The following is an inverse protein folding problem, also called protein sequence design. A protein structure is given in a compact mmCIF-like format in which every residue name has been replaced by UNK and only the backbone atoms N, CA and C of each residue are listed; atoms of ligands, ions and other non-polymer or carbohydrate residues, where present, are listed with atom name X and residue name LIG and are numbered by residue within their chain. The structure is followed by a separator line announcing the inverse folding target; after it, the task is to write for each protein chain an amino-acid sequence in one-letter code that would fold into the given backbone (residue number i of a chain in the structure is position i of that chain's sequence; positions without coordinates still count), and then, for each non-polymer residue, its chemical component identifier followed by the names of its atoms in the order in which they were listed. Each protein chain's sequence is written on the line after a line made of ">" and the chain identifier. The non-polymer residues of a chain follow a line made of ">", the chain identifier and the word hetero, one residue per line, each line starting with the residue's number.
data_IF_654166692991
#
_entry.id   IF_654166692991
#
_cell.length_a   1.000
_cell.length_b   1.000
_cell.length_c   1.000
_cell.angle_alpha   90.00
_cell.angle_beta   90.00
_cell.angle_gamma   90.00
#
_symmetry.space_group_name_H-M   'P 1'
#
loop_
_entity.id
_entity.type
_entity.pdbx_description
1 polymer ?
#
# COMPACT_ATOMS: atom_id res chain seq x y z
N UNK A 1 -4.15 -24.79 -16.04
CA UNK A 1 -5.12 -25.68 -16.41
C UNK A 1 -6.74 -24.79 -15.68
N UNK A 2 -5.77 -23.62 -14.59
CA UNK A 2 -7.22 -22.37 -14.22
C UNK A 2 -7.53 -21.84 -15.05
N UNK A 3 -6.74 -21.01 -15.49
CA UNK A 3 -7.28 -20.18 -17.06
C UNK A 3 -7.97 -20.60 -18.00
N UNK A 4 -7.94 -21.95 -18.27
CA UNK A 4 -8.92 -22.08 -19.02
C UNK A 4 -10.03 -22.81 -18.72
N UNK A 5 -10.53 -22.77 -17.37
CA UNK A 5 -11.54 -23.12 -16.63
C UNK A 5 -12.18 -21.56 -16.14
N UNK A 6 -11.52 -21.00 -15.93
CA UNK A 6 -12.32 -19.81 -16.32
C UNK A 6 -12.92 -19.28 -17.56
N UNK A 7 -12.44 -19.52 -18.47
CA UNK A 7 -12.52 -19.07 -19.70
C UNK A 7 -13.80 -20.47 -19.99
N UNK A 8 -14.22 -21.76 -19.41
CA UNK A 8 -15.36 -22.57 -19.81
C UNK A 8 -16.40 -22.12 -18.99
N UNK A 9 -16.88 -20.98 -18.29
CA UNK A 9 -17.63 -20.68 -17.13
C UNK A 9 -17.83 -21.72 -16.11
N UNK A 10 -16.46 -22.73 -15.89
CA UNK A 10 -16.73 -23.44 -14.34
C UNK A 10 -15.42 -23.05 -13.39
N UNK A 11 -16.32 -21.46 -12.56
CA UNK A 11 -15.57 -20.48 -12.04
C UNK A 11 -15.04 -21.68 -10.64
N UNK A 12 -15.90 -22.28 -9.88
CA UNK A 12 -15.41 -22.99 -9.05
C UNK A 12 -14.49 -24.39 -9.25
N UNK A 13 -13.98 -24.86 -10.22
CA UNK A 13 -13.34 -25.99 -10.36
C UNK A 13 -11.62 -24.96 -10.46
N UNK A 14 -11.93 -23.98 -11.60
CA UNK A 14 -10.70 -23.03 -11.87
C UNK A 14 -10.02 -22.41 -10.33
N UNK A 15 -11.27 -21.98 -9.70
CA UNK A 15 -10.71 -21.93 -7.92
C UNK A 15 -10.17 -22.63 -7.31
N UNK A 16 -10.23 -24.33 -6.96
CA UNK A 16 -9.67 -24.94 -6.79
C UNK A 16 -8.20 -25.51 -7.16
N UNK A 17 -8.31 -25.62 -8.74
CA UNK A 17 -6.95 -25.25 -9.28
C UNK A 17 -6.40 -23.98 -9.05
N UNK A 18 -6.59 -23.24 -8.84
CA UNK A 18 -5.77 -21.98 -8.56
C UNK A 18 -5.31 -21.98 -7.01
N UNK A 19 -5.78 -22.69 -5.72
CA UNK A 19 -5.86 -22.70 -5.04
C UNK A 19 -4.61 -23.86 -4.69
N UNK A 20 -4.43 -25.16 -4.93
CA UNK A 20 -4.00 -26.18 -5.58
C UNK A 20 -2.75 -25.59 -5.48
N UNK A 21 -2.62 -24.84 -6.80
CA UNK A 21 -1.23 -24.43 -7.75
C UNK A 21 -0.45 -23.57 -6.92
N UNK A 22 -1.24 -22.57 -6.04
CA UNK A 22 -0.40 -21.71 -5.43
C UNK A 22 0.08 -21.82 -4.07
N UNK A 23 -0.50 -23.01 -3.00
CA UNK A 23 -0.44 -24.27 -1.89
C UNK A 23 1.29 -24.37 -2.27
N UNK A 24 1.32 -25.20 -3.77
CA UNK A 24 2.66 -25.75 -3.99
C UNK A 24 3.58 -25.25 -3.96
N UNK A 25 3.32 -23.84 -4.07
CA UNK A 25 4.96 -22.67 -3.97
C UNK A 25 4.95 -21.59 -3.39
N UNK A 26 3.71 -21.33 -2.57
CA UNK A 26 3.68 -20.71 -1.54
C UNK A 26 4.63 -20.77 -0.37
N UNK A 27 5.31 -19.84 0.13
CA UNK A 27 5.99 -20.29 1.16
C UNK A 27 5.43 -20.61 2.85
N UNK A 28 4.62 -19.84 2.82
CA UNK A 28 3.81 -19.45 4.10
C UNK A 28 3.31 -20.79 4.13
N UNK A 29 2.27 -21.69 3.22
CA UNK A 29 1.32 -22.56 3.08
C UNK A 29 2.48 -23.80 3.56
N UNK A 30 3.75 -23.84 2.46
CA UNK A 30 4.25 -25.14 2.71
C UNK A 30 4.84 -25.08 4.63
N UNK A 31 5.21 -24.09 4.97
CA UNK A 31 5.95 -24.14 6.47
C UNK A 31 4.73 -24.34 7.30
N UNK A 32 3.15 -24.08 6.97
CA UNK A 32 1.94 -24.73 7.28
C UNK A 32 2.04 -26.21 7.10
N UNK A 33 2.07 -26.83 6.36
CA UNK A 33 2.45 -28.05 6.00
C UNK A 33 3.40 -29.02 6.80
N UNK A 34 4.71 -28.47 6.39
CA UNK A 34 5.35 -29.07 6.94
C UNK A 34 5.19 -29.16 8.95
N UNK A 35 4.96 -27.82 9.40
CA UNK A 35 4.25 -27.77 10.17
C UNK A 35 3.78 -29.11 11.13
N UNK A 36 2.73 -29.58 10.08
CA UNK A 36 1.40 -30.38 10.20
C UNK A 36 2.06 -31.63 10.13
N UNK A 37 3.27 -31.41 9.58
CA UNK A 37 3.62 -33.35 9.22
C UNK A 37 5.37 -33.41 9.96
N UNK A 38 5.84 -32.89 10.37
CA UNK A 38 6.70 -32.48 11.64
C UNK A 38 6.44 -33.59 12.92
N UNK A 39 5.92 -34.59 13.17
CA UNK A 39 5.62 -35.52 14.12
C UNK A 39 6.48 -36.95 13.63
N UNK A 40 7.16 -36.68 12.57
CA UNK A 40 7.82 -37.65 12.56
C UNK A 40 9.48 -37.17 12.23
N UNK A 41 10.52 -37.98 12.64
CA UNK A 41 12.00 -37.25 12.77
C UNK A 41 12.88 -36.72 11.79
N UNK A 42 13.36 -35.55 12.18
CA UNK A 42 14.40 -35.01 11.57
C UNK A 42 15.82 -35.87 10.62
N UNK A 43 15.73 -36.15 9.51
CA UNK A 43 16.83 -36.61 8.85
C UNK A 43 17.87 -35.42 8.13
N UNK A 44 19.01 -35.70 8.35
CA UNK A 44 19.87 -35.01 7.48
C UNK A 44 19.82 -34.60 5.95
N UNK A 45 18.81 -34.21 5.17
CA UNK A 45 19.13 -33.74 4.19
C UNK A 45 18.59 -32.19 3.54
N UNK A 46 18.73 -31.53 4.64
CA UNK A 46 17.96 -29.85 4.88
C UNK A 46 18.60 -29.38 3.58
N UNK A 47 19.77 -29.48 3.25
CA UNK A 47 20.39 -28.54 1.85
C UNK A 47 19.61 -29.16 0.62
N UNK A 48 19.15 -30.51 0.21
CA UNK A 48 18.51 -30.48 -0.97
C UNK A 48 17.00 -30.39 -1.18
N UNK A 49 16.30 -30.23 -0.04
CA UNK A 49 15.37 -29.36 0.11
C UNK A 49 14.93 -28.06 -0.29
N UNK A 50 15.49 -27.11 0.50
CA UNK A 50 15.68 -25.58 0.29
C UNK A 50 16.06 -25.16 -1.42
N UNK A 51 16.69 -25.62 -1.84
CA UNK A 51 17.58 -25.51 -3.05
C UNK A 51 15.87 -26.30 -4.56
N UNK A 52 15.03 -27.02 -3.82
CA UNK A 52 13.75 -27.57 -5.20
C UNK A 52 13.06 -26.43 -4.50
N UNK A 53 12.71 -25.91 -3.40
CA UNK A 53 11.99 -24.83 -2.87
C UNK A 53 11.96 -23.83 -3.73
N UNK A 54 13.32 -23.18 -3.85
CA UNK A 54 13.62 -22.13 -4.82
C UNK A 54 13.12 -22.46 -6.16
N UNK A 55 13.04 -23.52 -6.81
CA UNK A 55 13.00 -24.59 -7.82
C UNK A 55 11.53 -24.49 -8.74
N UNK A 56 10.68 -24.23 -7.24
CA UNK A 56 9.20 -24.33 -7.54
C UNK A 56 8.35 -22.94 -7.89
N UNK A 57 9.09 -21.81 -7.45
CA UNK A 57 8.79 -20.20 -7.71
C UNK A 57 8.49 -20.40 -9.14
N UNK A 58 7.08 -19.46 -9.02
CA UNK A 58 7.21 -19.05 -10.68
C UNK A 58 7.88 -17.58 -10.39
N UNK A 59 8.23 -17.41 -12.01
CA UNK A 59 7.89 -15.78 -12.28
C UNK A 59 7.23 -14.94 -11.42
N UNK A 60 8.21 -13.82 -10.97
CA UNK A 60 7.70 -12.55 -10.52
C UNK A 60 6.39 -12.10 -11.17
N UNK A 61 6.19 -12.15 -12.56
CA UNK A 61 4.94 -11.45 -13.25
C UNK A 61 3.98 -12.53 -13.50
N UNK A 62 4.07 -14.00 -13.64
CA UNK A 62 3.17 -15.14 -13.10
C UNK A 62 2.67 -14.87 -12.01
N UNK A 63 3.34 -14.48 -10.17
CA UNK A 63 2.76 -14.42 -9.35
C UNK A 63 1.88 -13.18 -9.36
N UNK A 64 2.27 -11.92 -10.12
CA UNK A 64 1.25 -10.57 -10.12
C UNK A 64 -0.12 -11.40 -10.40
N UNK A 65 -0.17 -12.36 -12.05
CA UNK A 65 -1.11 -12.39 -12.62
C UNK A 65 -1.95 -13.30 -11.38
N UNK A 66 -1.27 -14.47 -10.82
CA UNK A 66 -2.03 -15.29 -9.98
C UNK A 66 -2.72 -14.06 -8.89
N UNK A 67 -1.76 -13.57 -7.99
CA UNK A 67 -2.41 -12.28 -7.27
C UNK A 67 -4.06 -11.97 -7.64
N UNK A 68 -3.69 -11.32 -8.86
CA UNK A 68 -5.07 -10.59 -9.92
C UNK A 68 -6.47 -12.12 -9.90
N UNK A 69 -5.80 -13.22 -10.52
CA UNK A 69 -6.80 -14.02 -10.07
C UNK A 69 -7.14 -14.52 -8.72
N UNK A 70 -6.49 -14.44 -7.85
CA UNK A 70 -7.00 -14.66 -6.35
C UNK A 70 -7.83 -13.59 -6.15
N UNK A 71 -7.87 -12.63 -6.02
CA UNK A 71 -8.69 -11.24 -6.21
C UNK A 71 -9.63 -11.33 -6.75
N UNK A 72 -9.70 -11.89 -8.12
CA UNK A 72 -11.42 -12.15 -8.77
C UNK A 72 -12.18 -13.05 -8.65
N UNK A 73 -11.62 -14.32 -7.81
CA UNK A 73 -11.94 -15.21 -6.94
C UNK A 73 -12.15 -15.17 -5.59
N UNK A 74 -12.36 -13.83 -4.87
CA UNK A 74 -12.42 -13.16 -3.41
C UNK A 74 -11.39 -13.83 -2.14
N UNK A 75 -10.10 -15.34 -3.24
CA UNK A 75 -9.68 -15.68 -2.07
C UNK A 75 -7.98 -14.71 -1.33
N UNK A 76 -8.76 -13.67 -0.13
CA UNK A 76 -7.97 -12.43 -0.52
C UNK A 76 -6.59 -13.31 0.60
N UNK A 77 -6.58 -14.10 1.53
CA UNK A 77 -6.07 -14.37 2.42
C UNK A 77 -4.43 -14.71 1.44
N UNK A 78 -4.75 -15.88 0.86
CA UNK A 78 -3.66 -16.62 -0.49
C UNK A 78 -3.43 -14.79 -1.44
N UNK A 79 -4.29 -14.37 -1.91
CA UNK A 79 -3.76 -13.28 -2.66
C UNK A 79 -2.52 -12.17 -1.52
N UNK A 80 -3.16 -11.76 -0.46
CA UNK A 80 -2.31 -10.43 0.22
C UNK A 80 -0.83 -11.72 0.99
N UNK A 81 -0.56 -12.96 1.24
CA UNK A 81 0.42 -13.66 1.25
C UNK A 81 1.38 -13.96 0.36
N UNK A 82 0.60 -13.78 -1.22
CA UNK A 82 1.36 -13.57 -2.83
C UNK A 82 1.83 -12.17 -2.76
N UNK A 83 1.31 -11.17 -2.56
CA UNK A 83 1.69 -9.75 -2.77
C UNK A 83 2.36 -9.57 -1.83
N UNK A 84 2.86 -10.04 -0.54
CA UNK A 84 3.14 -9.44 0.48
C UNK A 84 4.90 -9.90 0.26
N UNK A 85 4.85 -11.51 -0.29
CA UNK A 85 5.75 -11.74 -0.68
C UNK A 85 6.73 -11.08 -2.04
N UNK A 86 5.89 -10.70 -2.99
CA UNK A 86 6.18 -9.97 -3.76
C UNK A 86 7.00 -8.40 -3.25
N UNK A 87 6.68 -8.02 -2.75
CA UNK A 87 6.80 -6.71 -2.15
C UNK A 87 8.49 -6.97 -1.30
N UNK A 88 8.07 -8.37 -0.69
CA UNK A 88 9.59 -8.81 -0.10
C UNK A 88 10.69 -8.65 -0.51
N UNK A 89 10.79 -9.20 -2.45
CA UNK A 89 11.62 -9.63 -3.20
C UNK A 89 11.66 -8.25 -3.60
N UNK A 90 10.82 -7.44 -4.36
CA UNK A 90 10.74 -5.89 -4.79
C UNK A 90 9.98 -5.43 -4.51
N UNK A 91 10.44 -4.24 -3.36
CA UNK A 91 9.26 -3.42 -3.28
C UNK A 91 8.83 -2.01 -4.29
N UNK A 92 9.66 -2.11 -5.18
CA UNK A 92 9.76 -0.87 -6.57
C UNK A 92 8.48 -0.86 -7.40
N UNK A 93 8.00 -1.97 -7.19
CA UNK A 93 6.86 -2.51 -8.15
C UNK A 93 5.49 -1.87 -7.45
N UNK A 94 5.00 -0.84 -8.35
CA UNK A 94 3.72 0.30 -8.30
C UNK A 94 2.71 -0.73 -8.02
N UNK A 95 2.36 -1.50 -9.04
CA UNK A 95 1.23 -2.57 -9.40
C UNK A 95 0.89 -3.14 -8.02
N UNK A 96 2.13 -4.13 -7.61
CA UNK A 96 1.42 -4.84 -6.12
C UNK A 96 1.11 -4.04 -4.64
N UNK A 97 1.73 -2.81 -4.75
CA UNK A 97 1.14 -1.47 -3.84
C UNK A 97 -0.13 -1.44 -4.02
N UNK A 98 -0.25 -1.24 -5.22
CA UNK A 98 -1.56 -0.64 -5.53
C UNK A 98 -2.87 -2.27 -5.44
N UNK A 99 -2.25 -3.48 -5.53
CA UNK A 99 -3.01 -4.21 -5.66
C UNK A 99 -3.29 -4.83 -4.30
N UNK A 100 -2.46 -4.37 -3.48
CA UNK A 100 -2.64 -5.14 -1.72
C UNK A 100 -3.68 -3.62 -1.37
N UNK A 101 -3.82 -2.43 -1.67
CA UNK A 101 -4.71 -1.36 -0.99
C UNK A 101 -5.79 -1.25 -1.87
N UNK A 102 -6.04 -2.20 -3.11
CA UNK A 102 -7.53 -2.74 -3.39
C UNK A 102 -7.83 -3.61 -2.95
N UNK A 103 -7.05 -4.52 -2.43
CA UNK A 103 -7.82 -5.80 -2.11
C UNK A 103 -7.87 -5.63 -0.42
N UNK A 104 -7.34 -4.59 0.52
CA UNK A 104 -7.67 -4.83 2.03
C UNK A 104 -9.32 -3.63 1.65
N UNK A 105 -8.98 -2.45 0.34
CA UNK A 105 -10.18 -1.59 0.23
C UNK A 105 -11.04 -2.85 -0.45
N UNK A 106 -11.53 -4.03 -1.25
CA UNK A 106 -12.90 -4.89 -1.40
C UNK A 106 -13.03 -5.18 -0.06
N UNK A 107 -11.96 -6.25 0.91
CA UNK A 107 -12.71 -6.84 2.16
C UNK A 107 -13.84 -5.90 2.31
N UNK A 108 -13.36 -4.26 2.80
CA UNK A 108 -14.68 -3.86 3.37
C UNK A 108 -16.23 -3.77 3.15
N UNK A 109 -16.12 -4.01 2.03
CA UNK A 109 -17.25 -4.13 1.59
C UNK A 109 -18.21 -5.81 1.91
N UNK A 110 -17.54 -6.55 2.20
CA UNK A 110 -17.72 -7.86 2.76
C UNK A 110 -18.80 -7.61 4.12
N UNK A 111 -20.25 -8.02 4.13
CA UNK A 111 -20.72 -8.01 5.51
C UNK A 111 -20.11 -9.16 6.68
N UNK A 112 -19.31 -8.65 7.53
CA UNK A 112 -19.34 -9.40 8.53
C UNK A 112 -17.97 -9.08 9.25
N UNK A 113 -16.98 -8.10 8.63
CA UNK A 113 -15.91 -7.62 9.96
C UNK A 113 -16.29 -6.12 10.50
N UNK A 114 -17.29 -5.73 11.29
CA UNK A 114 -17.15 -4.38 11.39
C UNK A 114 -15.97 -4.22 12.92
N UNK A 115 -15.50 -5.10 13.23
CA UNK A 115 -14.30 -4.63 14.23
C UNK A 115 -12.80 -4.60 13.86
N UNK A 116 -12.75 -5.39 12.21
CA UNK A 116 -11.69 -5.29 12.02
C UNK A 116 -12.07 -4.12 10.47
N UNK A 117 -13.20 -3.40 10.48
CA UNK A 117 -13.07 -2.57 9.07
C UNK A 117 -12.46 -1.52 9.01
N UNK A 118 -12.13 -1.25 10.49
CA UNK A 118 -11.11 0.12 10.53
C UNK A 118 -9.69 -0.35 9.84
N UNK A 119 -9.29 -1.40 10.75
CA UNK A 119 -8.20 -1.69 10.53
C UNK A 119 -7.74 -2.23 9.02
N UNK A 120 -8.54 -2.65 8.56
CA UNK A 120 -8.55 -2.96 6.77
C UNK A 120 -8.44 -1.25 6.23
N UNK A 121 -9.14 -0.59 6.45
CA UNK A 121 -9.39 0.79 5.84
C UNK A 121 -8.48 1.13 6.01
N UNK A 122 -7.60 1.77 7.27
CA UNK A 122 -6.14 1.72 7.31
C UNK A 122 -5.09 1.58 6.53
N UNK A 123 -4.90 -0.14 6.87
CA UNK A 123 -4.49 -0.56 5.60
C UNK A 123 -4.65 -0.46 4.18
N UNK A 124 -5.70 -0.08 3.72
CA UNK A 124 -6.13 0.25 2.03
C UNK A 124 -5.27 1.31 2.36
N UNK A 125 -5.48 2.40 3.26
CA UNK A 125 -4.89 3.90 2.87
C UNK A 125 -3.41 3.90 3.03
N UNK A 126 -3.05 3.26 4.06
CA UNK A 126 -1.46 2.67 3.83
C UNK A 126 -0.72 2.11 2.59
N UNK A 127 -1.17 1.07 2.05
CA UNK A 127 -0.54 0.90 0.43
C UNK A 127 -0.83 1.02 -0.22
N UNK A 128 -2.23 1.83 -0.41
CA UNK A 128 -2.71 3.42 -1.95
C UNK A 128 -1.53 4.14 -1.95
N UNK A 129 -1.37 4.65 -0.72
CA UNK A 129 -0.70 6.07 -0.33
C UNK A 129 1.16 5.67 -0.70
N UNK A 130 1.38 4.48 -0.56
CA UNK A 130 2.77 4.22 -1.13
C UNK A 130 2.59 4.05 -2.80
N UNK A 131 1.71 3.33 -2.75
CA UNK A 131 1.14 3.33 -4.42
C UNK A 131 1.75 4.37 -5.11
N UNK A 132 0.79 5.53 -4.81
CA UNK A 132 0.55 7.11 -5.48
C UNK A 132 2.35 7.71 -5.39
N UNK A 133 2.73 7.29 -4.18
CA UNK A 133 3.99 7.69 -4.20
C UNK A 133 5.37 7.81 -4.86
N UNK A 134 5.24 6.01 -4.45
CA UNK A 134 6.41 5.12 -5.85
C UNK A 134 5.66 5.38 -6.93
N UNK A 135 4.67 5.82 -7.87
CA UNK A 135 4.15 6.16 -8.85
C UNK A 135 4.52 7.72 -9.50
N UNK A 136 5.01 8.34 -8.80
CA UNK A 136 5.17 9.68 -8.69
C UNK A 136 6.50 9.75 -8.57
N UNK A 137 7.62 8.68 -7.90
CA UNK A 137 9.07 8.69 -7.92
C UNK A 137 9.56 7.70 -9.18
N UNK A 138 9.35 6.72 -9.67
CA UNK A 138 9.12 5.97 -10.36
C UNK A 138 8.86 6.14 -12.13
N UNK A 139 8.36 7.73 -11.74
CA UNK A 139 7.41 7.82 -13.35
C UNK A 139 6.75 7.11 -13.87
N UNK A 140 5.69 5.99 -13.14
CA UNK A 140 4.78 5.46 -13.76
C UNK A 140 4.15 5.82 -14.68
N UNK A 141 3.83 5.30 -15.70
CA UNK A 141 3.28 5.49 -17.32
C UNK A 141 1.14 5.16 -17.29
N UNK A 142 1.02 4.67 -16.50
CA UNK A 142 -0.42 4.04 -15.93
C UNK A 142 -1.40 4.78 -15.08
N UNK A 143 -1.70 5.92 -16.08
CA UNK A 143 -2.90 6.17 -16.02
C UNK A 143 -4.38 5.93 -15.10
N UNK A 144 -4.84 4.57 -16.12
CA UNK A 144 -6.00 4.44 -15.48
C UNK A 144 -5.65 3.83 -13.67
N UNK A 145 -4.66 3.19 -13.55
CA UNK A 145 -4.05 2.84 -12.23
C UNK A 145 -4.17 3.58 -11.24
N UNK A 146 -3.74 5.11 -11.54
CA UNK A 146 -3.10 6.29 -10.33
C UNK A 146 -4.50 7.03 -10.93
N UNK A 147 -5.42 7.11 -11.27
CA UNK A 147 -7.10 7.44 -11.25
C UNK A 147 -7.63 6.47 -10.31
N UNK A 148 -7.58 5.00 -10.55
CA UNK A 148 -8.07 4.37 -9.66
C UNK A 148 -8.10 4.37 -7.98
N UNK A 149 -6.33 4.48 -7.51
CA UNK A 149 -5.60 4.73 -6.93
C UNK A 149 -5.70 5.76 -5.74
N UNK A 150 -6.31 7.63 -6.70
CA UNK A 150 -6.87 8.44 -6.10
C UNK A 150 -8.49 8.49 -5.77
N UNK A 151 -9.08 8.00 -6.62
CA UNK A 151 -10.62 7.41 -6.18
C UNK A 151 -10.33 7.10 -4.99
N UNK A 152 -9.58 5.49 -5.05
CA UNK A 152 -10.07 4.68 -3.57
C UNK A 152 -9.57 5.60 -2.31
N UNK A 153 -8.46 6.24 -2.36
CA UNK A 153 -8.14 7.05 -1.08
C UNK A 153 -8.87 8.32 -1.26
N UNK A 154 -9.51 9.09 -1.95
CA UNK A 154 -10.30 10.04 -2.05
C UNK A 154 -11.78 9.33 -0.70
N UNK A 155 -12.21 8.32 -1.09
CA UNK A 155 -13.37 7.34 -0.42
C UNK A 155 -12.89 7.09 0.91
N UNK A 156 -11.39 6.55 1.24
CA UNK A 156 -11.04 5.98 2.68
C UNK A 156 -10.99 7.29 2.97
N UNK A 157 -11.10 8.48 2.70
CA UNK A 157 -10.36 9.93 3.81
C UNK A 157 -9.09 10.58 3.37
N UNK A 158 -8.57 10.58 1.99
CA UNK A 158 -7.64 11.10 1.43
C UNK A 158 -6.59 10.26 1.75
N UNK A 159 -5.22 10.67 1.60
CA UNK A 159 -3.94 9.99 1.59
C UNK A 159 -3.35 10.05 2.99
N UNK A 160 -2.97 9.35 3.61
CA UNK A 160 -1.97 9.17 4.74
C UNK A 160 -0.86 10.30 4.49
N UNK A 161 -0.89 11.60 5.15
CA UNK A 161 0.50 12.19 5.50
C UNK A 161 1.50 11.16 5.80
N UNK A 162 2.72 11.09 5.51
CA UNK A 162 3.32 10.52 6.03
C UNK A 162 4.03 11.61 7.02
N UNK A 163 3.88 11.12 8.56
CA UNK A 163 5.22 12.31 8.78
C UNK A 163 6.69 11.48 8.10
N UNK A 164 7.15 12.60 7.73
CA UNK A 164 7.98 12.58 6.69
C UNK A 164 9.39 12.45 7.45
N UNK A 165 10.21 11.40 7.29
CA UNK A 165 11.53 11.08 7.91
C UNK A 165 12.23 12.03 7.09
N UNK A 166 12.17 13.51 6.81
CA UNK A 166 13.06 14.38 6.38
C UNK A 166 13.60 14.22 5.21
N UNK A 167 12.83 14.95 4.14
CA UNK A 167 13.39 16.20 3.65
C UNK A 167 12.29 16.84 3.35
N UNK A 168 12.58 18.42 3.43
CA UNK A 168 11.84 19.74 2.75
C UNK A 168 10.68 19.53 2.19
N UNK A 169 9.81 20.09 3.31
CA UNK A 169 8.45 20.67 2.93
C UNK A 169 8.34 21.69 3.13
N UNK A 170 8.73 22.90 2.21
CA UNK A 170 8.60 24.55 2.55
C UNK A 170 6.43 24.24 3.02
N UNK A 171 6.49 25.18 3.44
CA UNK A 171 5.58 25.66 4.50
C UNK A 171 4.00 25.28 3.52
N UNK A 172 3.00 24.67 3.59
CA UNK A 172 1.78 24.43 3.10
C UNK A 172 1.49 26.41 2.79
N UNK A 173 0.91 26.37 2.15
CA UNK A 173 0.47 27.75 1.97
C UNK A 173 -1.46 27.59 1.86
N UNK A 174 -2.18 26.83 2.30
CA UNK A 174 -3.56 26.53 2.14
C UNK A 174 -4.12 26.79 3.74
N UNK A 175 -3.64 27.31 4.65
CA UNK A 175 -3.72 28.12 6.08
C UNK A 175 -3.62 28.96 6.19
N UNK A 176 -3.04 30.46 4.88
CA UNK A 176 -3.05 31.49 5.57
C UNK A 176 -4.95 32.20 5.40
N UNK A 177 -5.50 31.67 6.28
CA UNK A 177 -6.32 32.93 6.62
C UNK A 177 -6.18 34.05 6.40
N UNK A 178 -6.87 34.46 5.68
CA UNK A 178 -7.35 36.12 5.11
C UNK A 178 -7.32 36.69 6.08
N UNK A 179 -6.82 37.47 7.14
CA UNK A 179 -6.42 38.45 8.48
C UNK A 179 -5.99 39.77 7.66
N UNK A 180 -6.35 39.88 6.61
CA UNK A 180 -6.37 41.54 6.29
C UNK A 180 -6.52 42.54 7.25
N UNK A 181 -6.13 42.33 8.30
CA UNK A 181 -6.28 43.56 9.46
C UNK A 181 -5.72 45.27 8.56
N UNK A 182 -6.08 45.80 7.65
CA UNK A 182 -6.94 47.30 7.43
C UNK A 182 -5.62 48.36 8.32
N UNK A 183 -4.79 48.71 7.89
CA UNK A 183 -3.97 50.20 8.14
C UNK A 183 -5.59 51.14 8.13
N UNK A 184 -4.71 51.75 9.44
CA UNK A 184 -5.13 52.68 10.19
C UNK A 184 -4.18 53.68 10.69
N UNK A 185 -3.88 55.01 9.25
CA UNK A 185 -3.10 56.00 9.66
C UNK A 185 -3.82 57.08 11.14
N UNK A 186 -2.77 57.38 11.91
CA UNK A 186 -2.75 58.50 12.71
C UNK A 186 -1.35 59.11 12.68
N UNK A 187 -1.21 59.89 11.72
CA UNK A 187 -0.05 61.40 12.06
C UNK A 187 0.01 61.73 13.29
N UNK A 188 0.82 62.60 13.39
CA UNK A 188 0.81 63.44 14.87
C UNK A 188 1.81 62.85 15.90
N UNK A 189 2.79 63.96 16.22
CA UNK A 189 3.19 65.12 15.91
C UNK A 189 4.69 65.50 16.30
N UNK A 190 5.54 66.03 15.94
CA UNK A 190 6.75 66.51 15.97
C UNK A 190 6.91 67.46 17.16
N UNK A 191 7.76 67.19 18.59
CA UNK A 191 8.10 68.42 19.39
C UNK A 191 9.63 67.96 19.71
N UNK A 192 10.71 68.26 19.20
CA UNK A 192 12.27 68.94 19.06
C UNK A 192 12.23 70.21 19.69
N UNK A 193 12.35 70.53 20.70
CA UNK A 193 12.70 71.64 21.15
C UNK A 193 14.31 71.60 22.07
N UNK A 194 15.14 72.23 21.16
CA UNK A 194 16.56 72.17 21.96
C UNK A 194 16.47 73.41 22.45
N UNK A 195 16.88 74.17 23.44
CA UNK A 195 17.60 75.63 23.70
C UNK A 195 18.22 75.53 24.80
N UNK A 196 19.54 75.91 25.00
CA UNK A 196 20.87 76.15 25.67
C UNK A 196 20.28 76.83 27.22
N UNK A 197 21.25 76.48 27.97
CA UNK A 197 22.02 77.89 28.50
C UNK A 197 23.31 77.25 29.26
N UNK A 198 24.26 77.68 28.76
CA UNK A 198 25.35 77.82 29.53
C UNK A 198 25.84 78.33 30.96
N UNK A 199 26.51 78.04 31.38
CA UNK A 199 27.67 78.72 32.92
C UNK A 199 26.78 79.51 33.37
N UNK A 200 27.13 79.22 34.66
CA UNK A 200 27.33 79.96 36.09
C UNK A 200 27.89 78.97 37.02
#
# INVERSE_FOLDING_TARGET
>A
MASYLFSIEKPEEGRDYLIKSVSSWLPSRQKEEESLASSEQPDDDDEEEEERVQSNIPPYESRITTAKLLIEVEEFEMATDVLEGLLEEDDEVVQVWYLLGWLYYLQLDKPGSTEDSESLKKSSRIYLTKAKKLYTKLHCEDAPMLEHTEQLLQELGGELVAEDDGDEAGPSIDDIGDDFIQCSEDEDNDEDDDDESMEH
#
